data_IF_378836232440
#
_entry.id   IF_378836232440
#
_cell.length_a   1.000
_cell.length_b   1.000
_cell.length_c   1.000
_cell.angle_alpha   90.00
_cell.angle_beta   90.00
_cell.angle_gamma   90.00
#
_symmetry.space_group_name_H-M   'P 1'
#
loop_
_entity.id
_entity.type
_entity.pdbx_description
1 polymer ?
#
# COMPACT_ATOMS: atom_id res chain seq x y z
N UNK A 1 3.88 -19.57 33.29
CA UNK A 1 4.00 -18.86 32.65
C UNK A 1 3.17 -17.76 32.57
N UNK A 2 3.65 -16.31 32.70
CA UNK A 2 2.65 -15.11 33.01
C UNK A 2 1.16 -15.48 31.40
N UNK A 3 0.13 -15.36 32.11
CA UNK A 3 -1.16 -15.12 31.07
C UNK A 3 -0.27 -14.15 30.06
N UNK A 4 -0.35 -14.22 28.94
CA UNK A 4 -0.22 -13.24 27.43
C UNK A 4 -1.34 -11.97 28.03
N UNK A 5 -2.28 -10.52 28.57
CA UNK A 5 -2.61 -10.35 28.49
C UNK A 5 -3.54 -10.04 27.02
N UNK A 6 -4.56 -10.52 27.03
CA UNK A 6 -5.02 -10.27 25.40
C UNK A 6 -5.02 -8.86 24.91
N UNK A 7 -4.42 -8.35 24.20
CA UNK A 7 -3.92 -7.06 23.86
C UNK A 7 -5.06 -6.67 22.48
N UNK A 8 -5.61 -5.66 22.30
CA UNK A 8 -7.02 -5.75 21.32
C UNK A 8 -6.20 -5.34 20.02
N UNK A 9 -6.01 -6.03 18.84
CA UNK A 9 -5.92 -5.39 17.55
C UNK A 9 -7.06 -4.54 16.57
N UNK A 10 -6.28 -3.95 16.00
CA UNK A 10 -7.22 -3.96 14.70
C UNK A 10 -6.89 -4.85 13.70
N UNK A 11 -7.89 -6.00 13.11
CA UNK A 11 -8.22 -6.83 11.88
C UNK A 11 -8.52 -5.78 10.45
N UNK A 12 -7.97 -5.92 9.95
CA UNK A 12 -7.88 -5.40 8.38
C UNK A 12 -8.48 -6.47 7.29
N UNK A 13 -9.36 -7.32 6.87
CA UNK A 13 -9.79 -7.52 5.73
C UNK A 13 -9.54 -7.15 4.48
N UNK A 14 -8.88 -7.40 3.58
CA UNK A 14 -9.08 -6.75 2.26
C UNK A 14 -9.40 -8.12 1.52
N UNK A 15 -10.35 -7.51 0.18
CA UNK A 15 -11.32 -8.58 -0.53
C UNK A 15 -9.77 -9.02 -1.81
N UNK A 16 -10.06 -10.63 -2.36
CA UNK A 16 -8.98 -10.34 -3.31
C UNK A 16 -9.15 -9.71 -4.75
N UNK A 17 -10.07 -9.09 -4.84
CA UNK A 17 -10.31 -8.18 -6.00
C UNK A 17 -9.48 -6.49 -5.18
N UNK A 18 -8.99 -6.73 -4.27
CA UNK A 18 -8.19 -5.60 -3.75
C UNK A 18 -6.43 -6.18 -3.39
N UNK A 19 -6.15 -7.07 -3.50
CA UNK A 19 -4.80 -7.49 -3.52
C UNK A 19 -4.00 -7.30 -3.24
N UNK A 20 -3.71 -6.30 -4.20
CA UNK A 20 -2.42 -5.75 -4.85
C UNK A 20 -2.18 -4.21 -3.59
N UNK A 21 -3.56 -3.83 -3.08
CA UNK A 21 -3.16 -2.83 -2.23
C UNK A 21 -3.51 -3.45 -0.86
N UNK A 22 -3.73 -4.45 -0.54
CA UNK A 22 -3.67 -4.97 0.91
C UNK A 22 -1.74 -5.36 0.87
N UNK A 23 -1.24 -6.07 -0.64
CA UNK A 23 0.38 -6.13 -0.44
C UNK A 23 0.92 -4.89 -0.93
N UNK A 24 0.90 -3.84 -0.73
CA UNK A 24 1.17 -2.42 -0.93
C UNK A 24 1.44 -1.77 0.41
N UNK A 25 -0.01 -2.05 1.04
CA UNK A 25 0.08 -1.81 2.43
C UNK A 25 0.96 -2.68 3.74
N UNK A 26 1.12 -3.87 2.85
CA UNK A 26 1.67 -4.77 3.95
C UNK A 26 2.78 -4.65 3.65
N UNK A 27 3.90 -4.31 2.59
CA UNK A 27 5.10 -4.35 2.01
C UNK A 27 5.54 -2.48 2.81
N UNK A 28 4.76 -1.69 2.47
CA UNK A 28 4.98 -0.35 3.63
C UNK A 28 4.90 -0.15 4.94
N UNK A 29 4.27 -1.06 5.46
CA UNK A 29 4.29 -1.27 7.10
C UNK A 29 5.28 -1.87 7.61
N UNK A 30 6.16 -2.94 6.61
CA UNK A 30 7.16 -3.68 7.50
C UNK A 30 8.29 -2.47 6.56
N UNK A 31 8.30 -1.86 5.87
CA UNK A 31 9.77 -0.89 5.58
C UNK A 31 9.75 0.15 6.84
N UNK A 32 8.85 0.77 7.66
CA UNK A 32 9.13 1.34 8.77
C UNK A 32 8.68 1.44 9.80
N UNK A 33 9.57 1.31 11.44
CA UNK A 33 8.80 1.27 12.28
C UNK A 33 9.03 2.89 12.87
N UNK A 34 7.38 2.95 12.76
CA UNK A 34 7.23 4.87 13.16
C UNK A 34 6.44 4.99 14.69
N UNK A 35 6.71 5.79 15.44
CA UNK A 35 5.84 6.24 16.47
C UNK A 35 4.66 7.06 15.59
N UNK A 36 4.66 7.31 14.60
CA UNK A 36 3.16 7.79 13.79
C UNK A 36 2.33 7.26 12.58
N UNK A 37 3.21 5.97 12.35
CA UNK A 37 2.10 4.76 11.57
C UNK A 37 1.75 3.97 12.31
N UNK A 38 0.66 3.21 12.08
CA UNK A 38 0.20 2.26 12.66
C UNK A 38 0.96 1.05 12.38
N UNK A 39 1.30 0.27 13.87
CA UNK A 39 2.49 -0.82 13.80
C UNK A 39 1.33 -2.21 12.77
N UNK A 40 2.26 -3.05 11.76
CA UNK A 40 1.64 -4.03 11.62
C UNK A 40 2.26 -4.83 12.82
N UNK A 41 1.28 -6.26 12.94
CA UNK A 41 1.62 -7.12 14.58
C UNK A 41 1.76 -8.75 13.51
N UNK A 42 0.98 -8.92 12.33
CA UNK A 42 0.96 -10.12 11.77
C UNK A 42 -0.10 -9.97 10.68
N UNK A 43 0.07 -11.15 9.42
CA UNK A 43 -0.51 -11.00 8.56
C UNK A 43 -0.96 -12.60 8.09
N UNK A 44 -2.15 -12.73 7.43
CA UNK A 44 -2.59 -14.15 6.83
C UNK A 44 -3.64 -13.77 5.77
N UNK A 45 -2.84 -14.81 4.44
CA UNK A 45 -3.85 -15.11 3.44
C UNK A 45 -4.92 -15.79 3.95
N UNK A 46 -6.40 -15.35 3.37
CA UNK A 46 -7.97 -15.99 3.66
C UNK A 46 -7.92 -16.97 2.75
N UNK A 47 -8.94 -17.78 2.91
CA UNK A 47 -9.58 -19.21 1.87
C UNK A 47 -9.99 -18.76 1.01
N UNK A 48 -10.36 -17.45 0.68
CA UNK A 48 -10.90 -16.96 -0.55
C UNK A 48 -9.62 -15.75 -1.50
N UNK A 49 -8.31 -15.82 -1.01
CA UNK A 49 -7.47 -15.44 -1.64
C UNK A 49 -7.46 -13.88 -1.13
N UNK A 50 -8.12 -13.36 -0.48
CA UNK A 50 -7.96 -12.35 0.44
C UNK A 50 -6.99 -11.82 1.29
N UNK A 51 -6.55 -11.03 1.79
CA UNK A 51 -5.47 -10.37 3.01
C UNK A 51 -5.67 -10.44 4.08
N UNK A 52 -5.60 -10.41 5.49
CA UNK A 52 -5.98 -10.14 6.56
C UNK A 52 -4.97 -9.70 6.99
N UNK A 53 -4.57 -8.18 7.55
CA UNK A 53 -3.94 -7.79 8.26
C UNK A 53 -4.18 -7.08 9.89
N UNK A 54 -3.09 -7.70 10.49
CA UNK A 54 -3.33 -7.29 11.94
C UNK A 54 -2.42 -6.48 12.10
N UNK A 55 -2.86 -5.04 12.98
CA UNK A 55 -2.20 -3.81 12.95
C UNK A 55 -2.86 -3.51 14.46
N UNK A 56 -2.28 -2.59 15.26
CA UNK A 56 -2.11 -1.98 16.13
C UNK A 56 -3.54 -0.61 16.53
N UNK A 57 -4.37 -1.61 17.18
CA UNK A 57 -6.13 -0.83 17.44
C UNK A 57 -5.39 1.01 17.96
N UNK A 58 -6.23 1.52 17.16
CA UNK A 58 -6.19 2.95 17.58
C UNK A 58 -7.70 3.45 17.54
N UNK A 59 -7.86 2.86 18.86
CA UNK A 59 -9.05 2.86 19.52
C UNK A 59 -10.20 4.26 19.42
N UNK A 60 -9.82 5.45 18.92
CA UNK A 60 -10.28 6.82 18.90
C UNK A 60 -11.02 7.02 17.55
N UNK A 61 -11.07 6.21 16.87
CA UNK A 61 -11.30 6.39 14.97
C UNK A 61 -10.46 7.08 14.43
N UNK A 62 -10.79 7.77 13.44
CA UNK A 62 -10.09 8.85 12.52
C UNK A 62 -10.28 10.29 12.52
N UNK A 63 -9.56 11.44 12.23
CA UNK A 63 -9.24 12.55 12.44
C UNK A 63 -10.67 13.58 11.90
N UNK A 64 -10.78 12.82 10.71
CA UNK A 64 -12.31 13.04 9.83
C UNK A 64 -13.59 12.75 10.96
N UNK A 65 -13.28 12.29 11.37
CA UNK A 65 -14.74 11.61 12.18
C UNK A 65 -14.72 12.49 13.65
N UNK A 66 -13.19 12.70 14.06
CA UNK A 66 -13.29 13.60 15.36
C UNK A 66 -13.52 15.04 14.99
N UNK A 67 -13.09 15.52 13.86
CA UNK A 67 -13.47 16.73 13.35
C UNK A 67 -15.08 16.97 13.01
N UNK A 68 -15.95 16.16 11.80
CA UNK A 68 -17.13 15.99 12.32
C UNK A 68 -17.84 15.65 13.10
N UNK A 69 -17.72 15.09 14.59
CA UNK A 69 -18.20 15.28 15.83
C UNK A 69 -18.18 16.05 16.28
N UNK A 70 -17.06 17.63 16.38
CA UNK A 70 -16.53 18.63 16.59
C UNK A 70 -16.94 19.82 16.15
N UNK A 71 -17.20 19.88 14.90
CA UNK A 71 -17.36 20.95 13.72
C UNK A 71 -16.72 21.91 13.74
N UNK A 72 -15.12 21.59 14.37
CA UNK A 72 -13.98 22.01 14.42
C UNK A 72 -12.79 21.74 15.33
N UNK A 73 -12.05 22.00 15.45
CA UNK A 73 -10.41 21.82 16.37
C UNK A 73 -9.82 22.99 16.46
N UNK A 74 -8.82 23.39 17.84
CA UNK A 74 -8.05 24.30 18.27
C UNK A 74 -6.54 24.58 17.03
N UNK A 75 -6.16 25.46 17.59
CA UNK A 75 -5.07 25.90 16.45
C UNK A 75 -4.01 24.86 17.07
N UNK A 76 -4.09 24.95 18.44
CA UNK A 76 -2.66 23.71 18.90
C UNK A 76 -3.70 22.29 18.70
N UNK A 77 -4.07 21.84 18.30
CA UNK A 77 -4.46 20.34 18.00
C UNK A 77 -4.66 20.11 16.54
N UNK A 78 -4.90 21.13 15.57
CA UNK A 78 -4.14 21.21 14.23
C UNK A 78 -2.66 20.93 14.40
N UNK A 79 -1.94 21.89 15.05
CA UNK A 79 -0.29 21.34 15.04
C UNK A 79 -0.16 19.89 15.60
N UNK A 80 -0.78 19.60 16.57
CA UNK A 80 -0.71 17.95 16.83
C UNK A 80 -0.90 16.55 15.51
N UNK A 81 -2.14 17.09 15.19
CA UNK A 81 -2.45 16.58 14.21
C UNK A 81 -1.42 16.76 12.56
N UNK A 82 -0.54 17.93 12.18
CA UNK A 82 -0.47 17.96 11.27
C UNK A 82 1.30 17.65 11.42
N UNK A 83 1.83 17.81 12.59
CA UNK A 83 2.92 17.46 13.12
C UNK A 83 3.57 16.31 13.24
N UNK A 84 2.17 15.02 13.82
CA UNK A 84 2.33 13.66 13.75
C UNK A 84 2.57 13.68 11.64
N UNK A 85 1.37 13.71 11.03
CA UNK A 85 1.24 12.97 9.40
C UNK A 85 2.51 13.90 8.97
N UNK A 86 3.57 14.94 9.39
CA UNK A 86 4.36 15.04 8.78
C UNK A 86 6.00 14.18 9.20
N UNK A 87 5.68 13.72 10.35
CA UNK A 87 6.94 12.68 10.96
C UNK A 87 6.42 11.16 10.27
N UNK A 88 4.97 10.83 10.35
CA UNK A 88 4.68 9.36 9.93
C UNK A 88 5.04 9.51 8.45
N UNK A 89 4.75 10.76 8.00
CA UNK A 89 5.45 11.17 6.07
C UNK A 89 6.98 10.73 6.18
N UNK A 90 7.53 11.65 6.96
CA UNK A 90 8.92 11.61 6.88
C UNK A 90 9.85 10.40 7.03
N UNK A 91 9.32 9.34 8.10
CA UNK A 91 9.25 7.80 8.08
C UNK A 91 9.02 7.23 7.00
N UNK A 92 8.12 7.41 6.24
CA UNK A 92 7.85 7.04 4.81
C UNK A 92 8.93 7.41 3.86
N UNK A 93 8.91 8.80 4.01
CA UNK A 93 9.60 9.38 3.02
C UNK A 93 11.26 9.04 2.70
N UNK A 94 11.82 8.89 4.09
CA UNK A 94 13.09 8.20 3.71
C UNK A 94 13.27 6.29 3.91
N UNK A 95 12.34 5.94 3.65
CA UNK A 95 12.24 4.51 3.44
C UNK A 95 12.19 4.43 2.20
N UNK A 96 11.91 5.68 1.37
CA UNK A 96 11.66 5.49 -0.14
C UNK A 96 10.20 5.42 -0.79
N UNK A 97 9.10 5.83 0.40
CA UNK A 97 8.33 5.32 -0.13
C UNK A 97 7.30 6.92 0.35
N UNK A 98 6.31 7.09 -0.81
CA UNK A 98 5.13 7.68 -0.72
C UNK A 98 3.63 6.94 -0.19
N UNK A 99 3.05 7.84 0.70
CA UNK A 99 1.73 7.41 1.25
C UNK A 99 0.29 7.23 -0.20
N UNK A 100 0.74 8.56 -1.09
CA UNK A 100 -0.17 8.06 -2.27
C UNK A 100 -1.59 8.45 -2.13
N UNK A 101 -2.11 8.22 -1.06
CA UNK A 101 -3.70 8.70 -0.24
C UNK A 101 -4.17 9.15 0.50
N UNK A 102 -3.12 9.73 1.18
CA UNK A 102 -3.10 10.75 2.12
C UNK A 102 -4.37 11.41 2.61
N UNK A 103 -5.74 11.64 3.20
CA UNK A 103 -6.80 12.49 3.84
C UNK A 103 -6.96 12.31 5.61
N UNK A 104 -7.68 13.24 6.32
CA UNK A 104 -8.00 12.93 7.52
C UNK A 104 -8.84 12.06 8.02
N UNK A 105 -9.48 11.06 6.92
CA UNK A 105 -9.90 9.39 7.03
C UNK A 105 -8.35 8.67 7.60
N UNK A 106 -7.27 9.02 6.58
CA UNK A 106 -6.15 8.09 6.78
C UNK A 106 -5.24 8.58 8.04
N UNK A 107 -6.16 9.10 8.81
CA UNK A 107 -5.42 9.18 10.30
C UNK A 107 -5.89 8.68 11.18
N UNK A 108 -5.37 7.62 12.04
CA UNK A 108 -6.20 7.20 13.09
C UNK A 108 -5.83 7.63 14.48
N UNK A 109 -6.21 7.84 15.29
CA UNK A 109 -6.30 8.31 16.60
C UNK A 109 -5.76 7.17 18.24
N UNK A 110 -5.19 7.28 18.71
CA UNK A 110 -5.25 6.11 19.63
C UNK A 110 -5.81 6.53 21.01
N UNK A 111 -5.31 5.10 21.78
CA UNK A 111 -6.17 5.34 23.45
C UNK A 111 -5.44 6.72 23.78
N UNK A 112 -4.32 7.04 23.70
CA UNK A 112 -3.17 8.47 24.08
C UNK A 112 -3.51 9.74 23.53
N UNK A 113 -4.21 9.89 22.23
CA UNK A 113 -4.59 10.77 21.86
C UNK A 113 -3.38 11.30 20.66
N UNK A 114 -2.81 10.19 20.25
CA UNK A 114 -1.83 10.59 19.39
C UNK A 114 -1.95 10.18 18.14
N UNK A 115 -2.05 10.76 16.76
CA UNK A 115 -2.23 10.53 15.28
C UNK A 115 -1.19 9.45 14.66
N UNK A 116 -2.09 8.50 14.23
CA UNK A 116 -1.17 7.12 13.52
C UNK A 116 -1.61 7.38 12.20
N UNK A 117 -0.66 7.44 10.54
CA UNK A 117 -1.14 7.47 9.24
C UNK A 117 -1.40 5.78 9.80
N UNK A 118 -2.50 5.83 8.50
CA UNK A 118 -3.04 3.88 8.43
C UNK A 118 -3.46 4.28 6.76
N UNK A 119 -3.62 2.72 5.94
CA UNK A 119 -4.30 3.23 4.54
C UNK A 119 -3.11 2.85 3.59
N UNK A 120 -1.97 2.69 3.68
CA UNK A 120 -1.20 2.45 2.92
C UNK A 120 -1.19 2.02 1.50
N UNK A 121 -2.17 1.43 1.25
CA UNK A 121 -2.51 0.66 -0.14
C UNK A 121 -2.70 1.05 -1.60
N UNK A 122 -2.39 2.48 -1.35
CA UNK A 122 -2.08 3.16 -1.77
C UNK A 122 -0.61 3.86 -1.93
N UNK A 123 0.38 3.46 -1.80
CA UNK A 123 1.79 3.58 -1.04
C UNK A 123 2.49 2.87 -2.42
N UNK A 124 3.43 3.78 -3.08
CA UNK A 124 4.48 3.60 -3.90
C UNK A 124 5.90 4.21 -3.74
N UNK A 125 6.92 3.56 -4.49
CA UNK A 125 8.11 4.21 -4.39
C UNK A 125 8.35 5.65 -4.85
N UNK A 126 8.98 5.79 -3.97
CA UNK A 126 9.70 6.77 -4.33
C UNK A 126 10.65 7.10 -5.65
N UNK A 127 11.22 5.96 -5.42
CA UNK A 127 12.73 5.84 -6.46
C UNK A 127 11.95 5.21 -7.77
N UNK A 128 11.33 5.72 -8.64
CA UNK A 128 10.73 5.10 -9.90
C UNK A 128 10.87 6.08 -11.16
N UNK A 129 11.47 7.01 -11.46
CA UNK A 129 11.98 7.78 -13.23
C UNK A 129 11.53 6.36 -13.98
N UNK A 130 10.45 5.58 -13.92
CA UNK A 130 10.10 4.93 -15.51
C UNK A 130 9.96 5.86 -16.47
N UNK A 131 10.79 6.39 -17.55
CA UNK A 131 10.95 7.48 -18.73
C UNK A 131 9.98 7.22 -19.19
N UNK A 132 8.55 6.24 -18.77
CA UNK A 132 8.29 5.19 -19.59
C UNK A 132 6.84 6.20 -19.59
N UNK A 133 6.24 6.75 -18.67
CA UNK A 133 4.77 7.51 -18.63
C UNK A 133 4.81 8.72 -18.66
N UNK A 134 4.41 9.55 -19.17
CA UNK A 134 5.44 11.32 -19.16
C UNK A 134 4.26 12.14 -18.07
N UNK A 135 3.30 11.50 -16.93
CA UNK A 135 2.18 12.45 -16.37
C UNK A 135 2.54 12.18 -15.46
N UNK A 136 3.16 11.55 -13.86
CA UNK A 136 3.10 11.33 -12.91
C UNK A 136 3.64 12.23 -12.07
N UNK A 137 3.56 13.39 -11.36
CA UNK A 137 4.49 13.88 -10.74
C UNK A 137 5.06 13.14 -9.19
N UNK A 138 6.16 13.95 -9.25
CA UNK A 138 6.71 13.31 -7.74
C UNK A 138 5.64 13.01 -6.85
N UNK A 139 5.74 11.88 -6.02
CA UNK A 139 5.18 10.98 -5.31
C UNK A 139 5.12 11.80 -3.95
N UNK A 140 6.44 12.32 -3.37
CA UNK A 140 6.54 12.44 -2.59
C UNK A 140 6.34 14.21 -2.26
N UNK A 141 6.59 14.57 -3.24
CA UNK A 141 5.77 16.50 -3.39
C UNK A 141 4.36 16.28 -3.55
N UNK A 142 3.79 15.54 -4.00
CA UNK A 142 2.20 14.63 -4.04
C UNK A 142 1.72 14.76 -2.69
N UNK A 143 2.35 14.25 -1.90
CA UNK A 143 2.04 14.04 -0.21
C UNK A 143 1.81 14.93 0.49
N UNK A 144 2.91 16.12 0.49
CA UNK A 144 3.45 17.32 0.70
C UNK A 144 2.09 18.33 0.63
N UNK A 145 1.81 18.50 -1.02
CA UNK A 145 0.41 18.97 -1.55
C UNK A 145 -0.96 18.34 -0.50
N UNK A 146 -0.83 17.56 -0.19
CA UNK A 146 -2.17 16.78 0.74
C UNK A 146 -1.63 17.67 2.39
N UNK A 147 -0.73 17.45 2.62
CA UNK A 147 -0.71 17.94 4.04
C UNK A 147 -0.83 19.48 3.77
N UNK A 148 -0.92 20.28 2.88
CA UNK A 148 -1.04 21.73 3.01
C UNK A 148 -2.43 22.00 2.85
N UNK A 149 -3.53 20.82 2.10
CA UNK A 149 -4.99 20.95 1.86
C UNK A 149 -5.46 20.61 3.22
N UNK A 150 -5.42 19.61 3.89
CA UNK A 150 -5.83 19.19 5.68
C UNK A 150 -5.10 20.40 5.84
N UNK A 151 -3.60 21.22 6.33
CA UNK A 151 -3.51 22.30 7.00
C UNK A 151 -4.69 23.58 6.27
N UNK A 152 -5.03 23.68 5.49
CA UNK A 152 -5.53 24.74 4.96
C UNK A 152 -7.06 24.72 5.23
N UNK A 153 -7.83 23.42 5.36
CA UNK A 153 -9.20 22.88 5.90
C UNK A 153 -9.06 22.81 7.36
N UNK A 154 -8.16 22.71 8.33
CA UNK A 154 -8.13 22.69 9.42
C UNK A 154 -8.24 23.96 10.29
N UNK A 155 -7.51 25.26 9.62
CA UNK A 155 -7.89 26.27 9.76
C UNK A 155 -8.78 26.81 9.29
N UNK A 156 -9.27 26.74 8.32
CA UNK A 156 -11.02 27.63 8.20
C UNK A 156 -12.12 26.71 8.43
N UNK A 157 -12.23 26.48 9.77
CA UNK A 157 -13.68 25.91 10.26
C UNK A 157 -14.78 26.70 10.97
N UNK A 158 -15.10 27.94 10.46
CA UNK A 158 -16.54 29.10 10.71
C UNK A 158 -16.31 29.33 12.34
N UNK A 159 -15.37 28.89 12.93
CA UNK A 159 -15.35 29.93 14.57
C UNK A 159 -14.84 30.62 14.76
N UNK A 160 -14.70 31.65 14.93
CA UNK A 160 -14.07 33.05 14.78
C UNK A 160 -13.13 33.31 16.10
N UNK A 161 -12.02 33.73 16.02
CA UNK A 161 -11.23 34.71 16.72
C UNK A 161 -9.53 34.99 16.19
N UNK A 162 -9.64 35.70 14.56
CA UNK A 162 -8.27 35.58 14.25
C UNK A 162 -7.12 37.04 15.14
N UNK A 163 -6.03 36.76 14.68
CA UNK A 163 -4.71 37.69 15.07
C UNK A 163 -4.08 37.56 15.58
N UNK A 164 -3.00 37.11 15.94
CA UNK A 164 -1.31 36.96 15.85
C UNK A 164 -1.23 35.63 15.86
N UNK A 165 -1.39 34.43 15.55
CA UNK A 165 -1.01 33.17 15.22
C UNK A 165 -0.96 33.33 13.74
N UNK A 166 -1.89 34.19 12.62
CA UNK A 166 -1.55 33.80 11.37
C UNK A 166 -0.62 33.82 10.61
N UNK A 167 0.35 34.97 11.05
CA UNK A 167 1.41 35.36 10.12
C UNK A 167 2.73 34.38 10.45
N UNK A 168 2.73 33.36 11.99
CA UNK A 168 4.08 32.28 11.66
C UNK A 168 3.14 31.36 10.98
N UNK A 169 1.88 30.99 10.75
CA UNK A 169 1.59 30.19 10.23
C UNK A 169 1.25 30.14 8.57
N UNK A 170 1.46 31.25 8.52
CA UNK A 170 1.42 32.08 7.31
C UNK A 170 3.05 31.93 6.31
N UNK A 171 3.86 32.18 7.53
CA UNK A 171 5.33 31.57 6.92
C UNK A 171 5.58 30.06 6.87
N UNK A 172 4.73 29.32 8.01
CA UNK A 172 4.55 27.94 7.70
C UNK A 172 4.20 27.40 6.21
N UNK A 173 3.09 28.21 5.84
CA UNK A 173 2.81 28.00 4.75
C UNK A 173 3.78 28.11 3.54
N UNK A 174 4.55 29.22 3.44
CA UNK A 174 5.59 29.63 2.90
C UNK A 174 6.59 28.56 2.71
N UNK A 175 6.83 28.13 3.54
CA UNK A 175 8.29 26.75 4.02
C UNK A 175 7.33 25.83 3.26
N UNK A 176 6.48 25.15 3.37
CA UNK A 176 5.89 23.57 3.26
C UNK A 176 5.30 24.32 1.49
N UNK A 177 5.29 25.50 1.37
CA UNK A 177 5.20 25.46 -0.95
C UNK A 177 6.40 25.70 -0.90
N UNK A 178 7.49 26.37 -0.60
CA UNK A 178 8.99 26.49 -1.31
C UNK A 178 9.76 24.65 -1.04
N UNK A 179 8.95 24.21 -0.54
CA UNK A 179 9.16 22.27 -0.39
C UNK A 179 9.03 21.99 -1.52
N UNK A 180 7.46 22.07 -2.06
CA UNK A 180 6.46 21.33 -2.54
C UNK A 180 6.76 21.80 -4.15
N UNK A 181 7.55 23.21 -4.18
CA UNK A 181 7.87 23.70 -5.69
C UNK A 181 9.60 23.39 -5.85
N UNK A 182 10.22 22.75 -4.73
CA UNK A 182 11.61 22.16 -5.13
C UNK A 182 12.50 23.58 -4.84
N UNK A 183 11.93 24.46 -4.09
CA UNK A 183 12.61 25.79 -3.71
C UNK A 183 13.85 25.71 -2.17
N UNK A 184 13.35 24.58 -1.44
CA UNK A 184 13.85 24.06 -0.47
C UNK A 184 14.09 22.88 -0.08
N UNK A 185 15.22 22.18 0.16
CA UNK A 185 15.43 20.87 0.30
C UNK A 185 15.13 20.12 1.81
N UNK A 186 14.38 20.72 2.60
CA UNK A 186 13.69 20.71 3.76
C UNK A 186 12.95 19.26 4.50
N UNK A 187 13.13 18.55 5.19
CA UNK A 187 12.13 16.70 5.21
C UNK A 187 10.83 17.05 5.87
N UNK A 188 9.97 16.21 5.36
CA UNK A 188 8.97 16.03 6.34
C UNK A 188 8.94 16.53 7.73
N UNK A 189 9.63 15.79 8.30
CA UNK A 189 10.74 15.80 9.87
C UNK A 189 10.71 17.54 9.89
N UNK A 190 11.69 18.13 9.01
CA UNK A 190 11.70 19.31 9.34
C UNK A 190 10.68 20.37 9.68
N UNK A 191 9.90 20.13 8.92
CA UNK A 191 8.67 21.14 8.52
C UNK A 191 8.16 20.85 9.84
N UNK A 192 8.05 19.40 9.87
CA UNK A 192 7.28 19.14 11.51
C UNK A 192 7.53 19.80 12.57
N UNK A 193 8.67 19.94 12.99
CA UNK A 193 9.69 20.37 13.89
C UNK A 193 9.44 21.90 13.76
N UNK A 194 9.68 22.64 12.32
CA UNK A 194 8.87 23.90 12.18
C UNK A 194 7.83 24.29 12.52
N UNK A 195 6.59 23.57 12.16
CA UNK A 195 5.30 23.57 12.74
C UNK A 195 4.97 24.00 14.45
N UNK A 196 6.02 23.67 14.82
CA UNK A 196 6.00 23.41 16.71
C UNK A 196 6.41 24.76 17.06
N UNK A 197 6.97 25.96 16.43
CA UNK A 197 7.52 26.78 16.54
C UNK A 197 6.37 27.69 16.19
N UNK A 198 5.77 27.48 15.38
CA UNK A 198 3.74 28.47 15.28
C UNK A 198 3.08 28.56 16.22
N UNK A 199 2.53 27.18 16.81
CA UNK A 199 1.80 27.47 18.12
C UNK A 199 2.17 26.01 19.02
N UNK A 200 1.80 26.48 20.42
CA UNK A 200 2.13 24.88 21.60
C UNK A 200 0.65 23.70 21.01
N UNK A 201 1.91 22.82 20.83
CA UNK A 201 0.91 21.43 20.40
C UNK A 201 0.03 21.06 21.50
N UNK A 202 -1.69 20.88 21.59
CA UNK A 202 -2.41 20.54 22.51
C UNK A 202 -2.39 18.90 22.00
N UNK A 203 -3.22 18.33 23.34
CA UNK A 203 -3.71 17.04 23.22
C UNK A 203 -5.21 16.79 22.22
N UNK A 204 -5.27 15.73 21.38
CA UNK A 204 -6.44 15.84 20.87
C UNK A 204 -7.17 14.41 22.08
N UNK A 205 -7.67 15.25 23.23
CA UNK A 205 -8.38 14.86 23.88
C UNK A 205 -9.76 14.82 23.64
N UNK A 206 -10.62 13.60 23.72
CA UNK A 206 -12.02 14.03 23.66
C UNK A 206 -12.60 14.29 25.03
N UNK A 207 -13.62 15.57 24.58
CA UNK A 207 -13.99 16.05 25.55
C UNK A 207 -14.69 15.18 26.81
N UNK A 208 -14.29 15.65 28.18
CA UNK A 208 -14.77 14.13 28.78
C UNK A 208 -15.71 13.83 28.66
N UNK A 209 -16.92 13.09 28.23
CA UNK A 209 -18.20 12.74 28.47
C UNK A 209 -18.51 11.86 29.11
N UNK A 210 -18.89 12.16 30.51
CA UNK A 210 -18.78 11.30 31.58
C UNK A 210 -20.14 10.75 30.97
N UNK A 211 -19.93 9.29 30.54
CA UNK A 211 -21.29 8.47 30.26
C UNK A 211 -20.63 7.03 30.33
N UNK A 212 -20.93 6.55 30.71
CA UNK A 212 -20.42 4.56 30.41
C UNK A 212 -20.88 3.88 28.49
N UNK A 213 -20.01 3.33 28.26
CA UNK A 213 -20.31 2.27 27.40
C UNK A 213 -20.86 2.50 26.42
N UNK A 214 -20.35 2.81 25.14
CA UNK A 214 -20.90 2.99 23.75
C UNK A 214 -19.61 3.16 23.00
N UNK A 215 -19.23 1.56 22.75
CA UNK A 215 -18.39 1.03 21.49
C UNK A 215 -19.94 0.45 20.44
N UNK A 216 -20.31 1.95 19.71
CA UNK A 216 -20.82 1.66 18.41
C UNK A 216 -20.61 2.62 17.58
N UNK A 217 -19.64 1.81 16.89
CA UNK A 217 -19.97 2.20 15.20
C UNK A 217 -18.95 1.01 14.77
N UNK A 218 -17.94 -0.04 15.20
CA UNK A 218 -17.50 -0.76 14.48
C UNK A 218 -17.64 -2.29 14.99
N UNK A 219 -18.25 -3.25 13.75
CA UNK A 219 -18.73 -4.71 13.98
C UNK A 219 -17.34 -5.23 14.87
N UNK A 220 -17.41 -5.43 16.05
CA UNK A 220 -16.51 -6.40 16.58
C UNK A 220 -17.47 -7.60 16.50
N UNK A 221 -17.14 -8.89 14.93
CA UNK A 221 -17.22 -9.98 15.13
C UNK A 221 -16.41 -10.64 15.83
N UNK A 222 -17.25 -11.14 16.81
CA UNK A 222 -16.72 -12.31 17.70
C UNK A 222 -17.02 -13.06 16.81
N UNK A 223 -16.14 -14.52 16.17
CA UNK A 223 -16.20 -15.52 15.62
C UNK A 223 -17.14 -17.01 16.57
N UNK A 224 -18.47 -16.72 16.36
CA UNK A 224 -18.98 -17.75 16.87
C UNK A 224 -18.53 -18.74 16.83
N UNK A 225 -17.53 -19.21 17.66
CA UNK A 225 -17.20 -20.96 18.10
C UNK A 225 -18.26 -21.50 18.94
N UNK A 226 -19.09 -22.65 17.75
CA UNK A 226 -20.00 -23.46 18.57
C UNK A 226 -19.61 -24.57 19.52
N UNK A 227 -20.31 -23.89 20.81
CA UNK A 227 -19.52 -24.28 21.89
C UNK A 227 -20.08 -25.50 22.51
N UNK A 228 -20.15 -26.72 21.86
CA UNK A 228 -20.33 -28.42 21.79
C UNK A 228 -19.72 -28.79 23.60
N UNK A 229 -20.65 -28.13 24.37
CA UNK A 229 -20.32 -29.32 25.68
C UNK A 229 -20.06 -30.38 25.89
N UNK A 230 -20.34 -31.31 27.04
CA UNK A 230 -20.21 -30.55 28.27
C UNK A 230 -19.67 -30.66 29.43
N UNK A 231 -19.60 -30.05 30.28
CA UNK A 231 -19.33 -30.52 32.05
C UNK A 231 -17.92 -29.89 32.66
N UNK A 232 -18.22 -28.90 33.19
CA UNK A 232 -17.00 -28.42 34.26
C UNK A 232 -17.49 -27.29 35.23
N UNK A 233 -17.72 -27.35 36.33
CA UNK A 233 -18.07 -26.25 37.64
C UNK A 233 -17.16 -25.33 37.30
N UNK A 234 -17.64 -24.17 37.35
CA UNK A 234 -17.50 -22.41 37.50
C UNK A 234 -17.03 -22.74 39.27
N UNK A 235 -15.97 -22.29 39.84
CA UNK A 235 -15.93 -21.69 41.26
C UNK A 235 -16.31 -20.27 40.98
N UNK A 236 -17.18 -19.51 41.96
CA UNK A 236 -17.37 -18.09 41.73
C UNK A 236 -15.58 -17.29 41.96
N UNK A 237 -15.85 -16.44 41.66
CA UNK A 237 -14.89 -14.88 42.26
C UNK A 237 -15.08 -14.59 43.35
N UNK A 238 -14.50 -13.86 44.34
CA UNK A 238 -14.68 -13.32 46.04
C UNK A 238 -13.69 -12.47 45.53
N UNK A 239 -13.49 -11.14 45.72
CA UNK A 239 -12.61 -9.82 45.85
C UNK A 239 -11.86 -10.21 47.27
N UNK A 240 -10.31 -9.99 47.15
CA UNK A 240 -10.16 -8.93 47.75
C UNK A 240 -8.53 -8.63 47.60
N UNK A 241 -7.62 -7.58 46.60
CA UNK A 241 -6.80 -7.18 47.18
C UNK A 241 -6.49 -5.95 46.87
N UNK A 242 -6.15 -4.82 47.10
CA UNK A 242 -5.50 -3.68 47.58
C UNK A 242 -4.13 -2.98 46.46
N UNK A 243 -3.48 -1.97 45.91
CA UNK A 243 -3.15 -1.26 45.85
C UNK A 243 -1.29 -1.79 46.24
N UNK A 244 -0.96 -2.26 45.29
CA UNK A 244 0.81 -1.76 44.86
C UNK A 244 1.43 -1.30 43.85
N UNK A 245 2.22 -0.35 44.31
CA UNK A 245 3.30 0.69 43.71
C UNK A 245 3.93 -0.22 42.88
N UNK A 246 3.83 0.92 41.54
CA UNK A 246 5.22 0.51 40.74
C UNK A 246 6.55 0.90 40.73
N UNK A 247 7.56 -0.01 40.81
CA UNK A 247 8.95 0.48 40.91
C UNK A 247 9.06 1.06 39.73
N UNK A 248 10.18 2.24 39.87
CA UNK A 248 10.99 3.09 39.08
C UNK A 248 12.13 2.64 38.06
N UNK A 249 12.07 2.02 37.14
CA UNK A 249 13.22 2.28 36.27
C UNK A 249 14.38 2.86 36.55
N UNK A 250 15.24 2.99 36.29
CA UNK A 250 16.66 4.06 36.17
C UNK A 250 17.06 3.44 34.89
N UNK A 251 17.84 4.86 34.02
CA UNK A 251 19.02 4.62 33.41
C UNK A 251 19.02 3.49 32.33
N UNK A 252 19.23 3.71 31.13
CA UNK A 252 20.03 3.38 30.03
C UNK A 252 20.26 4.64 29.92
N UNK A 253 22.08 4.54 29.52
CA UNK A 253 22.59 5.32 28.93
C UNK A 253 23.02 5.21 27.25
N UNK A 254 23.22 6.35 26.43
CA UNK A 254 23.14 6.59 25.13
C UNK A 254 24.38 5.70 24.47
N UNK A 255 24.91 4.51 23.74
CA UNK A 255 26.33 3.95 22.87
C UNK A 255 25.76 5.04 21.81
N UNK A 256 27.36 5.44 21.01
CA UNK A 256 27.43 6.12 20.11
C UNK A 256 26.89 5.70 18.85
N UNK A 257 26.54 6.98 18.21
CA UNK A 257 25.78 7.06 16.51
C UNK A 257 27.13 6.95 15.71
N UNK A 258 27.30 5.66 14.95
CA UNK A 258 27.88 5.64 13.56
C UNK A 258 27.98 6.81 12.88
N UNK A 259 28.92 7.14 12.16
CA UNK A 259 28.87 8.17 10.76
C UNK A 259 28.57 7.71 9.84
N UNK A 260 27.54 7.82 8.82
CA UNK A 260 27.53 7.49 7.30
C UNK A 260 27.81 8.81 6.61
N UNK A 261 29.00 8.79 5.72
CA UNK A 261 28.86 9.58 4.67
C UNK A 261 27.91 9.77 3.70
N UNK A 262 26.99 11.59 3.54
CA UNK A 262 25.80 11.99 2.35
C UNK A 262 27.33 12.12 0.96
N UNK A 263 26.44 11.87 -0.11
CA UNK A 263 27.46 12.08 -1.33
C UNK A 263 26.95 13.11 -1.52
N UNK A 264 27.48 14.25 -2.19
CA UNK A 264 26.78 15.58 -2.51
C UNK A 264 26.89 15.30 -3.94
N UNK A 265 25.46 16.30 -4.28
CA UNK A 265 25.08 16.06 -5.73
C UNK A 265 25.33 17.67 -6.10
N UNK A 266 26.07 18.23 -7.54
CA UNK A 266 26.54 18.65 -8.28
C UNK A 266 26.06 20.31 -8.17
N UNK A 267 26.21 21.40 -7.59
CA UNK A 267 25.89 22.77 -7.36
C UNK A 267 26.02 23.72 -8.30
N UNK A 268 26.39 23.50 -9.86
CA UNK A 268 26.28 24.05 -10.68
C UNK A 268 25.10 24.64 -11.64
N UNK A 269 24.29 23.83 -11.17
CA UNK A 269 22.94 23.70 -12.20
C UNK A 269 21.81 25.14 -11.97
N UNK A 270 21.57 24.99 -10.81
CA UNK A 270 19.89 25.73 -9.71
C UNK A 270 19.95 26.84 -9.90
N UNK A 271 21.19 27.79 -9.87
CA UNK A 271 21.63 28.56 -9.70
C UNK A 271 20.88 29.72 -10.39
N UNK A 272 20.39 29.44 -11.89
CA UNK A 272 19.60 30.29 -12.82
C UNK A 272 18.50 30.16 -12.75
N UNK A 273 17.61 29.37 -12.23
CA UNK A 273 16.34 29.28 -11.95
C UNK A 273 15.35 30.46 -11.12
N UNK A 274 16.29 30.62 -10.31
CA UNK A 274 15.88 31.23 -8.84
C UNK A 274 15.43 33.11 -9.50
N UNK A 275 15.82 33.58 -10.03
CA UNK A 275 15.76 34.71 -10.60
C UNK A 275 14.72 35.32 -11.00
N UNK A 276 13.94 34.33 -11.93
CA UNK A 276 12.70 34.51 -12.57
C UNK A 276 11.70 34.32 -11.38
N UNK A 277 11.68 33.64 -10.25
CA UNK A 277 10.65 33.42 -9.60
C UNK A 277 10.28 34.67 -8.39
N UNK A 278 11.24 35.91 -8.50
CA UNK A 278 10.95 36.97 -7.51
C UNK A 278 10.24 38.02 -8.29
N UNK A 279 10.73 37.85 -9.81
CA UNK A 279 10.23 38.77 -10.41
C UNK A 279 8.21 38.51 -10.42
N UNK A 280 7.64 37.36 -10.62
CA UNK A 280 6.75 37.28 -10.67
C UNK A 280 5.72 37.45 -9.15
N UNK A 281 6.18 37.67 -7.92
CA UNK A 281 5.82 37.91 -6.85
C UNK A 281 5.73 39.45 -6.84
N UNK A 282 6.84 40.15 -7.24
CA UNK A 282 6.59 41.96 -7.25
C UNK A 282 5.84 42.24 -8.35
N UNK A 283 5.40 42.01 -9.22
CA UNK A 283 4.19 42.29 -10.01
C UNK A 283 3.13 41.18 -9.26
N UNK A 284 2.93 40.24 -8.59
CA UNK A 284 1.46 39.99 -8.21
C UNK A 284 0.83 40.65 -6.79
N UNK A 285 1.92 41.50 -5.92
CA UNK A 285 1.90 42.51 -5.28
C UNK A 285 1.33 44.06 -5.41
N UNK A 286 2.15 44.76 -6.98
CA UNK A 286 1.67 45.53 -7.40
C UNK A 286 0.55 45.63 -8.16
N UNK A 287 -0.17 44.94 -8.54
CA UNK A 287 -1.56 44.61 -9.20
C UNK A 287 -2.63 44.47 -8.22
N UNK A 288 -2.58 44.40 -6.76
CA UNK A 288 -3.69 44.24 -5.95
C UNK A 288 -3.76 45.85 -5.57
N UNK A 289 -2.66 46.35 -5.61
CA UNK A 289 -3.18 47.48 -5.22
C UNK A 289 -3.64 48.93 -6.18
N UNK A 290 -4.07 48.00 -7.09
CA UNK A 290 -4.29 48.56 -8.34
C UNK A 290 -6.26 48.96 -8.23
N UNK A 291 -6.57 50.32 -7.93
CA UNK A 291 -7.69 50.62 -8.36
C UNK A 291 -9.08 50.12 -8.96
N UNK A 292 -10.31 49.02 -8.48
CA UNK A 292 -10.92 48.31 -9.45
C UNK A 292 -11.39 49.47 -10.63
N UNK A 293 -11.63 50.65 -10.94
CA UNK A 293 -12.02 51.23 -12.28
C UNK A 293 -10.68 51.28 -12.89
N UNK A 294 -9.67 51.06 -12.83
CA UNK A 294 -8.28 51.11 -13.80
C UNK A 294 -8.91 49.49 -14.64
N UNK A 295 -9.15 48.45 -14.13
CA UNK A 295 -9.25 47.25 -14.72
C UNK A 295 -10.89 47.57 -15.31
N UNK A 296 -11.60 48.06 -15.34
CA UNK A 296 -12.97 48.24 -15.83
C UNK A 296 -12.68 49.05 -17.37
N UNK A 297 -11.83 49.72 -17.49
CA UNK A 297 -10.85 50.90 -18.18
C UNK A 297 -10.32 49.57 -19.38
N UNK A 298 -9.54 48.88 -18.52
CA UNK A 298 -8.27 48.23 -19.70
C UNK A 298 -9.59 46.72 -20.41
N UNK A 299 -10.57 46.70 -19.37
CA UNK A 299 -11.17 45.38 -19.96
C UNK A 299 -11.64 46.02 -21.43
N UNK A 300 -12.63 47.43 -21.26
CA UNK A 300 -13.24 48.20 -22.66
C UNK A 300 -12.52 48.30 -23.36
N UNK A 301 -11.34 48.28 -23.48
CA UNK A 301 -10.08 48.73 -24.62
C UNK A 301 -10.09 46.77 -25.21
N UNK A 302 -9.66 46.18 -24.64
CA UNK A 302 -9.37 44.89 -24.97
C UNK A 302 -10.70 44.31 -25.53
N UNK A 303 -11.98 44.65 -25.17
CA UNK A 303 -13.32 44.25 -25.49
C UNK A 303 -13.72 45.06 -27.18
N UNK A 304 -13.10 46.09 -27.04
CA UNK A 304 -12.69 47.31 -28.54
C UNK A 304 -12.21 46.56 -29.15
N UNK A 305 -10.90 45.52 -29.10
CA UNK A 305 -9.98 44.93 -29.55
C UNK A 305 -10.50 43.80 -30.64
N UNK A 306 -11.03 43.02 -29.31
CA UNK A 306 -12.15 41.58 -30.12
C UNK A 306 -13.32 41.96 -31.01
N UNK A 307 -13.99 43.18 -30.66
CA UNK A 307 -15.07 43.99 -31.77
C UNK A 307 -14.54 43.99 -33.13
N UNK A 308 -13.24 44.48 -33.29
CA UNK A 308 -12.56 44.52 -34.42
C UNK A 308 -11.57 43.23 -35.22
N UNK A 309 -11.74 43.02 -34.58
CA UNK A 309 -10.68 41.08 -35.12
C UNK A 309 -12.35 40.48 -35.45
N UNK A 310 -13.40 40.74 -34.73
CA UNK A 310 -14.45 39.99 -35.14
C UNK A 310 -15.09 40.49 -36.28
N UNK A 311 -14.88 41.55 -37.47
CA UNK A 311 -15.98 42.29 -37.82
C UNK A 311 -15.27 41.84 -39.43
N UNK A 312 -14.33 41.12 -39.93
CA UNK A 312 -13.99 40.85 -41.38
C UNK A 312 -14.08 38.60 -41.66
N UNK A 313 -15.21 39.08 -42.29
CA UNK A 313 -15.49 37.54 -42.83
C UNK A 313 -14.88 37.91 -44.40
N UNK A 314 -13.96 37.00 -45.08
CA UNK A 314 -14.47 35.77 -45.70
C UNK A 314 -12.93 35.35 -45.87
N UNK A 315 -12.93 33.69 -46.91
CA UNK A 315 -13.64 32.90 -47.65
C UNK A 315 -12.94 31.62 -47.56
N UNK A 316 -14.02 30.75 -48.10
CA UNK A 316 -13.39 29.44 -48.85
C UNK A 316 -13.25 28.20 -48.04
N UNK A 317 -14.24 27.53 -48.14
CA UNK A 317 -14.99 26.23 -48.21
C UNK A 317 -13.57 25.58 -48.96
N UNK A 318 -13.54 23.86 -48.83
CA UNK A 318 -14.70 22.64 -49.28
C UNK A 318 -13.90 21.44 -48.29
N UNK A 319 -14.71 20.64 -48.72
CA UNK A 319 -16.31 19.88 -48.57
C UNK A 319 -16.32 18.35 -47.88
N UNK A 320 -17.94 18.22 -47.33
CA UNK A 320 -17.67 16.62 -47.36
C UNK A 320 -19.74 16.83 -47.59
N UNK A 321 -20.03 15.81 -48.25
CA UNK A 321 -21.56 15.27 -48.23
C UNK A 321 -21.99 14.14 -49.50
N UNK A 322 -23.01 13.16 -49.70
CA UNK A 322 -23.26 12.57 -48.30
C UNK A 322 -23.38 11.32 -48.75
N UNK A 323 -24.62 10.46 -48.20
CA UNK A 323 -25.17 8.92 -48.57
C UNK A 323 -25.92 9.09 -49.73
N UNK A 324 -26.38 7.76 -50.44
CA UNK A 324 -27.63 7.52 -50.70
C UNK A 324 -27.19 6.19 -51.26
N UNK A 325 -28.23 5.00 -51.03
CA UNK A 325 -28.80 3.92 -51.61
C UNK A 325 -29.51 4.15 -52.76
N UNK A 326 -29.48 2.70 -53.77
CA UNK A 326 -29.94 1.71 -52.89
C UNK A 326 -29.87 0.40 -54.25
N UNK A 327 -29.89 -0.75 -54.23
CA UNK A 327 -30.73 -1.61 -54.89
C UNK A 327 -30.14 -2.73 -55.44
N UNK A 328 -30.50 -3.76 -55.08
CA UNK A 328 -30.29 -5.18 -55.53
C UNK A 328 -29.81 -5.73 -56.40
N UNK A 329 -28.99 -7.07 -55.97
CA UNK A 329 -29.21 -8.76 -56.32
C UNK A 329 -29.20 -9.80 -56.02
N UNK A 330 -29.57 -10.69 -55.92
CA UNK A 330 -29.65 -11.70 -55.48
C UNK A 330 -28.53 -13.23 -56.23
N UNK A 331 -29.32 -13.94 -55.19
CA UNK A 331 -28.80 -15.66 -55.62
C UNK A 331 -27.35 -15.93 -56.27
N UNK A 332 -26.85 -17.26 -55.49
CA UNK A 332 -27.22 -18.45 -54.53
C UNK A 332 -25.82 -19.07 -53.89
N UNK A 333 -26.33 -19.69 -52.42
CA UNK A 333 -26.12 -21.19 -53.04
C UNK A 333 -24.69 -21.39 -52.89
N UNK A 334 -23.88 -22.67 -51.82
CA UNK A 334 -24.68 -23.71 -50.73
C UNK A 334 -23.74 -24.42 -50.15
N UNK A 335 -23.86 -25.10 -49.25
CA UNK A 335 -23.68 -26.31 -48.52
C UNK A 335 -21.96 -26.01 -47.98
N UNK A 336 -21.09 -26.83 -47.21
CA UNK A 336 -21.33 -28.16 -46.91
C UNK A 336 -20.62 -27.95 -44.75
N UNK A 337 -21.29 -29.18 -44.54
CA UNK A 337 -20.89 -30.02 -43.11
C UNK A 337 -19.54 -30.40 -42.89
N UNK A 338 -18.86 -30.24 -42.07
CA UNK A 338 -17.80 -31.02 -41.16
C UNK A 338 -18.02 -31.38 -39.83
N UNK A 339 -17.90 -32.42 -39.15
CA UNK A 339 -18.31 -33.53 -38.36
C UNK A 339 -17.06 -33.05 -37.08
N UNK A 340 -17.02 -32.97 -35.92
CA UNK A 340 -16.15 -33.04 -35.15
C UNK A 340 -16.18 -34.51 -34.25
N UNK A 341 -14.77 -34.81 -34.37
CA UNK A 341 -14.52 -36.66 -33.97
C UNK A 341 -14.01 -35.94 -32.53
N UNK A 342 -13.97 -36.81 -31.31
CA UNK A 342 -13.08 -36.94 -30.26
C UNK A 342 -12.84 -38.01 -29.93
N UNK A 343 -11.20 -37.87 -29.59
CA UNK A 343 -10.23 -38.95 -28.89
C UNK A 343 -9.41 -38.28 -27.66
N UNK A 344 -9.76 -39.27 -26.44
CA UNK A 344 -8.45 -38.81 -25.63
C UNK A 344 -7.17 -38.44 -25.26
N UNK A 345 -6.78 -37.49 -24.35
CA UNK A 345 -5.09 -37.46 -24.95
C UNK A 345 -4.52 -38.79 -23.66
N UNK A 346 -3.85 -39.01 -23.52
CA UNK A 346 -2.67 -39.77 -22.87
C UNK A 346 -2.04 -39.15 -21.42
N UNK A 347 -2.43 -39.72 -20.33
CA UNK A 347 -2.19 -39.12 -19.32
C UNK A 347 -0.52 -39.47 -18.99
N UNK A 348 -0.01 -37.32 -18.61
CA UNK A 348 1.79 -37.10 -18.06
C UNK A 348 1.79 -38.09 -16.54
N UNK A 349 2.78 -38.90 -16.80
CA UNK A 349 3.12 -39.80 -15.39
C UNK A 349 4.98 -39.24 -14.79
N UNK A 350 4.77 -38.12 -13.66
CA UNK A 350 5.72 -37.11 -13.31
C UNK A 350 6.99 -38.36 -12.86
N UNK A 351 8.12 -37.36 -12.92
CA UNK A 351 8.95 -38.56 -12.50
C UNK A 351 9.38 -38.91 -10.60
N UNK A 352 9.97 -39.96 -10.43
CA UNK A 352 9.87 -40.22 -9.31
C UNK A 352 10.89 -39.60 -8.22
N UNK A 353 10.80 -38.80 -7.24
CA UNK A 353 11.38 -38.52 -5.92
C UNK A 353 12.96 -39.33 -5.67
N UNK A 354 13.98 -38.65 -6.12
CA UNK A 354 15.36 -39.53 -6.48
C UNK A 354 16.69 -39.29 -4.56
N UNK A 355 17.20 -39.89 -4.59
CA UNK A 355 18.03 -39.82 -3.32
C UNK A 355 18.81 -38.12 -3.85
N UNK A 356 19.14 -37.78 -4.84
CA UNK A 356 19.94 -36.50 -5.42
C UNK A 356 19.15 -35.45 -4.85
N UNK A 357 17.48 -35.31 -4.45
CA UNK A 357 16.50 -34.50 -4.27
C UNK A 357 16.81 -34.49 -3.04
N UNK A 358 16.43 -35.74 -2.19
CA UNK A 358 17.14 -35.50 -0.90
C UNK A 358 18.47 -34.57 -0.62
N UNK A 359 19.20 -35.46 -0.68
CA UNK A 359 20.67 -34.80 -1.04
C UNK A 359 20.77 -33.06 -1.12
N UNK A 360 19.90 -32.76 -2.28
CA UNK A 360 19.75 -31.15 -2.72
C UNK A 360 19.02 -30.29 -1.56
N UNK A 361 18.04 -31.28 -1.03
CA UNK A 361 17.30 -30.19 0.09
C UNK A 361 18.30 -30.38 1.53
N UNK A 362 18.63 -31.13 1.82
CA UNK A 362 19.80 -31.58 2.70
C UNK A 362 21.51 -30.03 2.59
N UNK A 363 21.07 -30.02 1.41
CA UNK A 363 22.30 -28.71 1.39
C UNK A 363 22.50 -27.23 1.49
N UNK A 364 23.31 -26.89 0.88
CA UNK A 364 23.79 -25.14 1.57
C UNK A 364 22.44 -23.95 0.42
N UNK A 365 22.95 -24.92 -1.04
CA UNK A 365 22.37 -23.92 -2.62
C UNK A 365 20.63 -24.16 -2.16
N UNK A 366 20.18 -22.75 -2.11
CA UNK A 366 18.52 -22.43 -2.01
C UNK A 366 18.12 -23.01 -3.35
N UNK A 367 19.03 -22.70 -4.41
CA UNK A 367 18.15 -22.77 -6.09
C UNK A 367 18.22 -24.34 -6.30
N UNK A 368 18.98 -25.07 -5.99
CA UNK A 368 19.05 -26.69 -6.12
C UNK A 368 18.11 -27.37 -5.06
N UNK A 369 17.96 -26.81 -3.80
CA UNK A 369 17.12 -27.55 -2.90
C UNK A 369 15.41 -26.55 -3.43
N UNK A 370 15.25 -25.46 -3.96
CA UNK A 370 14.08 -25.24 -4.61
C UNK A 370 13.41 -26.13 -5.30
N UNK A 371 14.51 -26.42 -6.65
CA UNK A 371 14.27 -27.65 -7.82
C UNK A 371 13.85 -28.53 -7.20
N UNK A 372 14.16 -29.29 -6.13
CA UNK A 372 14.26 -30.39 -5.57
C UNK A 372 12.82 -30.63 -4.82
N UNK A 373 12.38 -29.65 -3.85
CA UNK A 373 10.99 -29.45 -2.55
C UNK A 373 10.18 -29.39 -4.32
N UNK A 374 10.19 -28.71 -5.23
CA UNK A 374 9.28 -28.72 -6.38
C UNK A 374 8.43 -30.20 -6.35
N UNK A 375 9.45 -30.90 -7.04
CA UNK A 375 9.56 -32.43 -7.53
C UNK A 375 8.81 -33.22 -6.66
N UNK A 376 9.39 -33.38 -4.94
CA UNK A 376 9.13 -34.10 -3.88
C UNK A 376 7.52 -33.20 -4.08
N UNK A 377 6.98 -32.15 -3.84
CA UNK A 377 5.75 -31.93 -3.69
C UNK A 377 4.56 -32.38 -4.67
N UNK A 378 5.26 -32.28 -6.30
CA UNK A 378 5.01 -33.11 -7.07
C UNK A 378 4.35 -34.12 -6.94
N UNK A 379 5.14 -35.05 -6.87
CA UNK A 379 4.95 -36.24 -6.61
C UNK A 379 4.08 -36.72 -5.25
N UNK A 380 4.68 -36.04 -3.97
CA UNK A 380 3.21 -35.90 -2.74
C UNK A 380 1.75 -35.79 -3.17
N UNK A 381 1.72 -34.60 -4.47
CA UNK A 381 0.35 -34.36 -4.91
C UNK A 381 0.13 -35.37 -5.94
N UNK A 382 0.73 -35.96 -6.82
CA UNK A 382 0.10 -36.50 -7.84
C UNK A 382 -0.38 -38.37 -7.20
N UNK A 383 0.51 -38.54 -5.76
CA UNK A 383 0.27 -39.95 -5.37
C UNK A 383 -0.79 -39.95 -4.02
N UNK A 384 -1.25 -38.06 -3.68
CA UNK A 384 -2.38 -37.80 -3.10
C UNK A 384 -1.93 -38.49 -1.34
N UNK A 385 -0.70 -38.28 -1.01
CA UNK A 385 0.13 -38.63 -0.13
C UNK A 385 0.17 -37.30 0.86
N UNK A 386 -0.45 -37.31 1.67
CA UNK A 386 -0.26 -35.74 3.05
C UNK A 386 0.32 -36.32 4.01
N UNK A 387 1.38 -37.37 4.17
CA UNK A 387 1.71 -37.89 4.72
C UNK A 387 3.58 -37.50 4.17
N UNK A 388 3.50 -37.79 2.85
CA UNK A 388 5.02 -37.22 2.11
C UNK A 388 4.89 -35.83 2.05
N UNK A 389 4.50 -34.46 2.18
CA UNK A 389 4.01 -33.30 1.94
C UNK A 389 4.96 -32.91 3.58
N UNK A 390 5.40 -33.58 4.17
CA UNK A 390 6.20 -33.08 5.42
C UNK A 390 8.00 -33.27 5.07
N UNK A 391 7.99 -33.79 3.97
CA UNK A 391 9.36 -33.82 3.21
C UNK A 391 9.17 -32.43 2.13
N UNK A 392 8.48 -31.96 1.97
CA UNK A 392 8.44 -30.53 0.86
C UNK A 392 8.37 -29.61 1.68
N UNK A 393 7.37 -29.56 2.45
CA UNK A 393 6.41 -28.06 3.30
C UNK A 393 6.83 -28.00 4.88
N UNK A 394 7.15 -26.86 4.87
CA UNK A 394 6.97 -26.39 6.37
C UNK A 394 5.57 -26.87 7.10
N UNK A 395 5.91 -27.48 8.30
CA UNK A 395 4.36 -28.00 9.23
C UNK A 395 4.21 -26.31 9.58
N UNK A 396 2.34 -26.05 9.42
CA UNK A 396 1.68 -25.26 10.02
C UNK A 396 2.29 -23.79 8.86
N UNK A 397 2.49 -24.25 7.78
CA UNK A 397 2.46 -23.24 6.41
C UNK A 397 1.70 -22.78 5.56
N UNK A 398 1.59 -21.82 4.30
CA UNK A 398 0.79 -21.55 3.68
C UNK A 398 0.27 -22.84 2.55
N UNK A 399 2.02 -23.43 2.32
CA UNK A 399 2.00 -24.32 1.47
C UNK A 399 2.04 -25.75 1.52
N UNK A 400 1.93 -26.05 3.25
CA UNK A 400 1.09 -27.39 4.00
C UNK A 400 -0.20 -27.38 3.57
N UNK A 401 -1.00 -26.12 4.08
CA UNK A 401 -2.42 -26.53 3.83
C UNK A 401 -2.80 -25.85 2.24
N UNK A 402 -2.46 -25.67 1.75
CA UNK A 402 -2.52 -25.30 0.21
C UNK A 402 -2.83 -26.83 -0.67
N UNK A 403 -1.89 -27.74 -0.12
CA UNK A 403 -1.44 -28.64 -0.63
C UNK A 403 -2.05 -29.79 -0.36
N UNK A 404 -2.16 -29.93 0.91
CA UNK A 404 -3.80 -30.51 1.77
C UNK A 404 -5.33 -30.20 1.40
N UNK A 405 -4.99 -29.26 1.05
CA UNK A 405 -6.45 -28.72 0.53
C UNK A 405 -6.31 -29.41 -1.13
N UNK A 406 -5.58 -29.29 -2.14
CA UNK A 406 -5.43 -29.57 -3.33
C UNK A 406 -5.79 -31.59 -3.14
N UNK A 407 -4.78 -32.19 -2.40
CA UNK A 407 -4.78 -33.19 -2.55
C UNK A 407 -6.48 -33.83 -1.64
N UNK A 408 -7.08 -33.11 -0.78
CA UNK A 408 -8.37 -33.63 -0.30
C UNK A 408 -9.49 -33.04 -1.73
N UNK A 409 -9.09 -32.23 -2.19
CA UNK A 409 -10.24 -31.88 -3.42
C UNK A 409 -10.67 -32.69 -4.43
N UNK A 410 -9.99 -33.62 -4.52
CA UNK A 410 -10.00 -34.46 -5.96
C UNK A 410 -9.87 -34.14 -7.22
N UNK A 411 -9.45 -33.00 -8.01
CA UNK A 411 -8.91 -32.25 -8.91
C UNK A 411 -7.41 -33.10 -8.72
N UNK A 412 -7.13 -33.33 -9.93
CA UNK A 412 -5.97 -33.20 -9.98
C UNK A 412 -5.14 -31.59 -9.79
N UNK A 413 -4.27 -31.58 -9.84
CA UNK A 413 -2.83 -30.23 -9.96
C UNK A 413 -3.15 -30.31 -11.67
N UNK A 414 -3.61 -28.76 -12.01
CA UNK A 414 -3.71 -28.64 -13.59
C UNK A 414 -2.16 -28.21 -13.54
N UNK A 415 -1.82 -28.11 -15.28
CA UNK A 415 -0.38 -28.15 -15.71
C UNK A 415 0.28 -26.93 -15.37
N UNK A 416 -0.38 -25.85 -14.85
CA UNK A 416 -0.21 -24.90 -14.56
C UNK A 416 0.45 -24.17 -12.54
N UNK A 417 0.25 -25.39 -11.94
CA UNK A 417 0.20 -25.09 -10.56
C UNK A 417 1.48 -26.71 -10.08
N UNK A 418 1.45 -27.67 -10.53
CA UNK A 418 3.29 -27.98 -10.26
C UNK A 418 4.03 -27.77 -9.54
N UNK A 419 4.22 -26.94 -10.55
CA UNK A 419 6.07 -25.51 -11.09
C UNK A 419 6.91 -26.37 -11.40
N UNK A 420 6.83 -28.19 -11.15
CA UNK A 420 7.59 -29.31 -11.50
C UNK A 420 9.27 -28.57 -12.26
N UNK A 421 8.21 -28.12 -13.20
CA UNK A 421 9.50 -27.99 -14.32
C UNK A 421 10.08 -26.04 -14.74
N UNK A 422 9.33 -25.68 -14.08
CA UNK A 422 9.43 -24.24 -14.00
C UNK A 422 11.11 -23.56 -13.37
N UNK A 423 11.86 -22.94 -13.97
CA UNK A 423 13.03 -22.68 -13.94
C UNK A 423 13.32 -21.68 -12.49
N UNK A 424 14.23 -22.14 -11.90
CA UNK A 424 14.63 -21.59 -10.57
C UNK A 424 15.58 -20.28 -11.30
N UNK A 425 15.03 -18.74 -11.01
CA UNK A 425 15.31 -17.61 -11.30
C UNK A 425 16.58 -17.06 -10.16
N UNK A 426 15.64 -15.80 -10.16
CA UNK A 426 16.71 -14.92 -9.05
C UNK A 426 16.45 -15.56 -7.85
N UNK A 427 17.32 -15.64 -6.83
CA UNK A 427 17.59 -15.94 -5.20
C UNK A 427 17.60 -14.57 -4.49
N UNK A 428 16.90 -14.28 -3.50
CA UNK A 428 17.13 -13.61 -2.54
C UNK A 428 16.63 -13.95 -1.23
N UNK A 429 18.03 -14.18 -0.44
CA UNK A 429 18.31 -14.36 0.91
C UNK A 429 17.76 -13.75 1.87
N UNK A 430 16.67 -14.27 2.98
CA UNK A 430 16.73 -13.32 4.17
C UNK A 430 16.90 -14.01 5.58
N UNK A 431 18.00 -14.42 6.16
CA UNK A 431 18.42 -15.10 7.34
C UNK A 431 18.47 -16.20 6.90
N UNK A 432 17.27 -17.09 7.74
CA UNK A 432 17.34 -18.58 7.46
C UNK A 432 16.34 -18.93 6.17
N UNK A 433 15.33 -17.66 5.55
CA UNK A 433 14.58 -17.84 4.81
C UNK A 433 15.23 -17.29 3.36
N UNK A 434 14.41 -17.99 2.07
CA UNK A 434 15.31 -17.54 0.80
C UNK A 434 14.00 -17.13 -0.05
N UNK A 435 13.24 -16.09 -0.45
CA UNK A 435 12.55 -16.25 -1.94
C UNK A 435 13.27 -16.77 -3.00
N UNK A 436 12.51 -17.44 -3.84
CA UNK A 436 13.21 -17.68 -4.89
C UNK A 436 12.10 -17.43 -6.20
N UNK A 437 12.58 -16.89 -7.32
CA UNK A 437 12.20 -16.54 -8.35
C UNK A 437 12.22 -17.79 -9.06
N UNK A 438 10.48 -17.97 -9.91
CA UNK A 438 9.93 -19.32 -10.60
C UNK A 438 9.93 -18.57 -12.17
N UNK A 439 10.92 -19.26 -12.90
CA UNK A 439 10.03 -18.85 -14.34
C UNK A 439 9.76 -19.98 -15.39
N UNK A 440 8.49 -19.87 -15.73
CA UNK A 440 8.18 -20.89 -16.49
C UNK A 440 8.71 -21.15 -17.42
N UNK A 441 8.93 -22.27 -17.79
CA UNK A 441 9.46 -22.93 -19.32
C UNK A 441 8.63 -22.75 -20.53
N UNK A 442 9.19 -21.47 -21.03
CA UNK A 442 8.38 -21.20 -22.31
C UNK A 442 8.36 -22.63 -23.22
N UNK A 443 7.63 -23.28 -22.96
CA UNK A 443 7.70 -24.51 -24.33
C UNK A 443 8.22 -24.26 -25.24
N UNK A 444 9.03 -24.33 -26.08
CA UNK A 444 9.61 -24.64 -27.45
C UNK A 444 8.39 -25.05 -28.72
N UNK A 445 7.23 -25.15 -27.88
CA UNK A 445 6.02 -25.98 -28.84
C UNK A 445 6.46 -25.32 -30.58
N UNK A 446 6.94 -25.93 -31.00
CA UNK A 446 6.82 -25.60 -32.79
C UNK A 446 5.63 -25.08 -32.92
N UNK A 447 5.86 -24.68 -34.13
CA UNK A 447 4.32 -23.85 -34.47
C UNK A 447 3.03 -24.43 -34.69
N UNK A 448 2.26 -24.81 -34.13
CA UNK A 448 0.99 -26.05 -34.49
C UNK A 448 -0.23 -25.19 -34.22
N UNK A 449 -0.60 -25.23 -35.72
CA UNK A 449 -1.65 -24.36 -36.06
C UNK A 449 -2.68 -24.20 -35.08
N UNK A 450 -3.23 -23.35 -35.04
CA UNK A 450 -4.18 -22.31 -34.75
C UNK A 450 -5.42 -22.48 -33.96
N UNK A 451 -4.48 -23.02 -32.41
CA UNK A 451 -5.65 -22.43 -31.17
C UNK A 451 -5.34 -21.00 -31.03
N UNK A 452 -6.43 -20.84 -30.15
CA UNK A 452 -6.53 -19.15 -29.53
C UNK A 452 -4.95 -19.71 -28.27
N UNK A 453 -4.42 -18.16 -27.86
CA UNK A 453 -3.13 -18.35 -27.49
C UNK A 453 -3.21 -18.58 -25.93
N UNK A 454 -2.44 -20.01 -25.43
CA UNK A 454 -2.95 -19.94 -24.23
C UNK A 454 -2.24 -18.69 -23.29
N UNK A 455 -3.23 -18.59 -21.82
CA UNK A 455 -2.28 -17.53 -21.19
C UNK A 455 -0.97 -17.65 -21.12
N UNK A 456 -0.07 -16.58 -21.30
CA UNK A 456 1.61 -16.90 -20.63
C UNK A 456 1.18 -17.35 -19.83
N UNK A 457 1.85 -18.11 -18.87
CA UNK A 457 1.96 -18.23 -17.41
C UNK A 457 2.75 -17.21 -16.77
N UNK A 458 2.34 -16.79 -15.70
CA UNK A 458 3.17 -15.62 -14.76
C UNK A 458 4.53 -16.08 -14.10
N UNK A 459 5.54 -15.35 -13.75
CA UNK A 459 6.42 -16.08 -12.88
C UNK A 459 6.05 -16.22 -11.58
N UNK A 460 6.03 -17.28 -11.12
CA UNK A 460 5.88 -17.30 -9.76
C UNK A 460 6.81 -16.85 -8.60
N UNK A 461 6.52 -16.97 -7.19
CA UNK A 461 7.32 -17.07 -6.39
C UNK A 461 7.41 -18.23 -5.18
N UNK A 462 8.54 -18.59 -5.13
CA UNK A 462 8.45 -19.20 -4.15
C UNK A 462 9.29 -19.38 -2.35
N UNK A 463 8.69 -19.56 -1.54
CA UNK A 463 8.94 -18.59 -0.63
C UNK A 463 9.75 -20.20 0.32
N UNK A 464 11.14 -20.26 0.90
CA UNK A 464 11.97 -21.55 1.09
C UNK A 464 12.42 -21.27 2.74
N UNK A 465 12.42 -21.52 3.60
CA UNK A 465 13.24 -21.67 4.97
C UNK A 465 13.94 -22.71 5.80
N UNK A 466 15.24 -22.56 5.73
CA UNK A 466 15.86 -23.85 6.10
C UNK A 466 16.01 -23.66 7.40
N UNK A 467 15.52 -25.23 7.89
CA UNK A 467 15.58 -26.20 9.26
C UNK A 467 16.63 -27.28 9.56
N UNK A 468 16.70 -27.90 11.36
CA UNK A 468 17.51 -28.44 11.47
C UNK A 468 17.49 -30.23 10.01
N UNK A 469 16.15 -29.70 9.56
CA UNK A 469 15.94 -31.36 8.73
C UNK A 469 16.36 -30.26 7.14
N UNK A 470 17.00 -29.84 6.96
CA UNK A 470 17.09 -29.02 4.99
C UNK A 470 16.12 -28.22 5.10
N UNK A 471 16.00 -27.57 4.02
CA UNK A 471 14.95 -26.68 3.08
C UNK A 471 13.16 -27.12 3.47
N UNK A 472 12.89 -26.23 3.47
CA UNK A 472 10.88 -26.75 3.09
C UNK A 472 10.23 -25.63 2.37
N UNK A 473 9.11 -25.91 1.80
CA UNK A 473 8.43 -24.76 1.51
C UNK A 473 7.60 -24.30 2.66
N UNK A 474 7.74 -22.79 2.67
CA UNK A 474 6.86 -21.89 3.39
C UNK A 474 5.67 -21.76 2.79
N UNK A 475 6.07 -21.42 1.43
CA UNK A 475 4.69 -20.56 0.81
C UNK A 475 5.30 -20.63 -0.92
N UNK A 476 3.92 -20.74 -2.13
CA UNK A 476 4.13 -20.71 -3.32
C UNK A 476 3.15 -19.85 -3.80
N UNK A 477 3.82 -18.95 -4.76
CA UNK A 477 2.82 -17.26 -5.02
C UNK A 477 2.60 -17.31 -6.53
N UNK A 478 1.62 -17.83 -6.79
CA UNK A 478 1.18 -18.25 -8.46
C UNK A 478 0.25 -16.91 -8.93
N UNK A 479 0.75 -16.13 -9.70
CA UNK A 479 -0.04 -15.45 -10.11
C UNK A 479 -1.17 -15.95 -11.33
N UNK A 480 -2.21 -16.45 -10.98
CA UNK A 480 -3.31 -17.03 -11.55
C UNK A 480 -4.12 -15.97 -12.40
#
# INVERSE_FOLDING_TARGET
MPEARAESVAVKIVPPTERSRGEAEILALQSVESDHVVGLLDVATLADGGVCLVQTLAARGTAASLVARRGGITPGETVTLVASILRGLGDLHDAGLAHGALDLGHVLIDASGRPLLCGLGSSRPSTGRDEADGQDGDPIGQDLVRVARIAEALRDPAIGRPRVSDQRWDAWEELLDAVIHGESDLSAHELADRLLEVADAAPLAEASTHGGDRLAGYAVLQPDVGRLGPGGTQPRADDDFRDARAPRRRGATPTASARRHRATPDRAAVRAAGCLGALRHGVRRGLAEVRPRVWVLGGAALLLVALVASALPTMASSARGGSADPADARVDGASEDVPSDTAPSAAATTPPVTDGDIAAVAGDDPALAASALLRIRATCVHDRDVSCLAGADQRGSAAEDADQALIAGGAGPGDASSHEDDRVGGTQRMGDTVLVQLLPETGSAEPQEAGPPEPERRPASLLIVRGEAGWRIRDLMDDR
#
